data_IF_848887910001
#
_entry.id   IF_848887910001
#
_cell.length_a   1.000
_cell.length_b   1.000
_cell.length_c   1.000
_cell.angle_alpha   90.00
_cell.angle_beta   90.00
_cell.angle_gamma   90.00
#
_symmetry.space_group_name_H-M   'P 1'
#
loop_
_entity.id
_entity.type
_entity.pdbx_description
1 polymer ?
#
# COMPACT_ATOMS: atom_id res chain seq x y z
N UNK A 1 30.34 41.33 6.92
CA UNK A 1 29.98 40.61 7.57
C UNK A 1 30.57 39.15 6.55
N UNK A 2 31.48 38.55 6.58
CA UNK A 2 32.84 37.38 5.56
C UNK A 2 31.46 36.49 5.42
N UNK A 3 31.85 36.22 4.60
CA UNK A 3 30.70 34.86 3.59
C UNK A 3 30.61 33.77 4.62
N UNK A 4 31.21 33.36 5.47
CA UNK A 4 31.09 32.05 6.49
C UNK A 4 29.95 32.81 7.69
N UNK A 5 29.51 33.83 8.33
CA UNK A 5 28.98 34.40 8.89
C UNK A 5 27.59 34.33 8.11
N UNK A 6 27.50 34.92 6.87
CA UNK A 6 26.52 34.81 6.34
C UNK A 6 26.27 33.51 5.93
N UNK A 7 26.50 32.24 5.72
CA UNK A 7 25.99 30.75 6.22
C UNK A 7 25.65 30.42 7.15
N UNK A 8 26.41 31.01 8.41
CA UNK A 8 25.65 30.17 10.06
C UNK A 8 24.77 31.16 10.00
N UNK A 9 24.38 32.37 9.62
CA UNK A 9 23.22 32.70 10.65
C UNK A 9 22.26 33.46 9.12
N UNK A 10 22.07 32.23 8.09
CA UNK A 10 20.81 31.62 7.77
C UNK A 10 19.34 32.39 8.05
N UNK A 11 18.55 33.14 7.57
CA UNK A 11 16.82 33.39 8.40
C UNK A 11 16.65 32.19 7.79
N UNK A 12 16.36 31.46 9.24
CA UNK A 12 15.52 30.26 9.50
C UNK A 12 14.14 30.15 8.62
N UNK A 13 13.32 31.73 8.18
CA UNK A 13 12.50 31.48 7.05
C UNK A 13 12.66 31.29 5.51
N UNK A 14 14.03 31.57 5.17
CA UNK A 14 14.67 31.52 3.85
C UNK A 14 15.09 29.89 4.08
N UNK A 15 14.85 29.12 5.02
CA UNK A 15 15.37 27.78 4.90
C UNK A 15 13.85 27.19 4.73
N UNK A 16 12.81 27.10 5.65
CA UNK A 16 11.62 27.09 5.35
C UNK A 16 10.57 27.60 4.22
N UNK A 17 10.80 28.27 3.61
CA UNK A 17 10.50 28.54 2.08
C UNK A 17 11.31 27.90 0.97
N UNK A 18 12.68 27.56 1.10
CA UNK A 18 13.40 26.51 -0.36
C UNK A 18 12.67 25.44 0.22
N UNK A 19 12.36 25.04 1.44
CA UNK A 19 12.31 23.31 1.68
C UNK A 19 10.48 23.16 0.57
N UNK A 20 9.54 24.40 1.98
CA UNK A 20 8.46 24.44 0.60
C UNK A 20 8.11 24.57 -0.45
N UNK A 21 9.12 24.97 -1.21
CA UNK A 21 9.05 25.64 -2.67
C UNK A 21 9.70 24.20 -2.91
N UNK A 22 10.34 23.38 -2.45
CA UNK A 22 11.57 21.95 -2.96
C UNK A 22 10.15 20.92 -3.14
N UNK A 23 9.57 20.86 -2.20
CA UNK A 23 8.44 19.97 -1.88
C UNK A 23 7.55 20.11 -2.35
N UNK A 24 6.51 21.49 -2.61
CA UNK A 24 5.31 21.71 -3.52
C UNK A 24 5.66 21.74 -5.00
N UNK A 25 6.74 21.98 -5.07
CA UNK A 25 7.23 22.10 -6.82
C UNK A 25 6.85 21.04 -7.50
N UNK A 26 7.30 19.28 -7.56
CA UNK A 26 6.96 18.22 -8.00
C UNK A 26 5.35 17.87 -7.44
N UNK A 27 4.96 17.92 -6.89
CA UNK A 27 3.50 18.21 -6.68
C UNK A 27 2.81 18.47 -7.48
N UNK A 28 2.82 20.32 -7.94
CA UNK A 28 2.20 20.71 -8.71
C UNK A 28 2.21 20.34 -10.08
N UNK A 29 3.75 19.97 -10.83
CA UNK A 29 4.40 19.54 -11.71
C UNK A 29 4.20 17.97 -11.60
N UNK A 30 3.73 17.15 -11.63
CA UNK A 30 4.23 16.19 -11.66
C UNK A 30 5.08 15.16 -12.67
N UNK A 31 5.98 14.69 -12.13
CA UNK A 31 6.85 13.67 -13.11
C UNK A 31 6.94 12.28 -12.63
N UNK A 32 6.80 11.75 -13.19
CA UNK A 32 6.98 9.73 -13.17
C UNK A 32 8.55 9.87 -12.86
N UNK A 33 9.19 9.02 -11.75
CA UNK A 33 10.64 8.86 -11.89
C UNK A 33 10.14 6.94 -12.07
N UNK A 34 11.00 6.53 -12.99
CA UNK A 34 11.06 4.70 -13.25
C UNK A 34 11.86 4.63 -11.93
N UNK A 35 10.96 3.97 -11.30
CA UNK A 35 11.92 3.09 -10.04
C UNK A 35 12.09 1.44 -9.86
N UNK A 36 13.33 1.33 -10.09
CA UNK A 36 13.63 -0.14 -10.27
C UNK A 36 13.31 -0.71 -9.29
N UNK A 37 12.12 -1.90 -8.85
CA UNK A 37 11.49 -2.65 -8.23
C UNK A 37 12.59 -3.39 -7.88
N UNK A 38 11.94 -3.85 -6.48
CA UNK A 38 13.32 -4.95 -5.71
C UNK A 38 12.69 -5.90 -5.61
N UNK A 39 13.83 -6.76 -5.24
CA UNK A 39 13.13 -8.69 -5.29
C UNK A 39 11.75 -8.87 -4.46
N UNK A 40 11.80 -8.48 -2.91
CA UNK A 40 10.51 -8.10 -2.43
C UNK A 40 9.31 -7.98 -2.95
N UNK A 41 9.42 -6.45 -3.40
CA UNK A 41 7.91 -6.36 -4.39
C UNK A 41 8.24 -7.04 -5.26
N UNK A 42 8.69 -7.52 -6.19
CA UNK A 42 8.31 -8.46 -7.41
C UNK A 42 7.77 -9.78 -6.71
N UNK A 43 8.36 -10.33 -6.17
CA UNK A 43 7.63 -11.50 -5.44
C UNK A 43 6.24 -10.94 -4.95
N UNK A 44 6.18 -10.18 -4.29
CA UNK A 44 4.50 -9.91 -4.17
C UNK A 44 3.68 -9.63 -4.76
N UNK A 45 4.26 -9.04 -6.30
CA UNK A 45 3.56 -8.65 -7.09
C UNK A 45 3.04 -10.16 -8.01
N UNK A 46 4.27 -11.17 -8.54
CA UNK A 46 4.07 -12.46 -8.74
C UNK A 46 3.13 -12.84 -8.48
N UNK A 47 3.20 -13.58 -6.96
CA UNK A 47 2.04 -14.01 -6.03
C UNK A 47 0.61 -13.87 -6.30
N UNK A 48 0.41 -12.19 -6.68
CA UNK A 48 -0.41 -11.60 -6.89
C UNK A 48 -1.12 -12.18 -8.15
N UNK A 49 0.00 -11.79 -9.13
CA UNK A 49 -0.13 -12.75 -10.15
C UNK A 49 -0.75 -14.10 -10.33
N UNK A 50 -0.12 -14.81 -9.75
CA UNK A 50 -0.49 -16.32 -10.20
C UNK A 50 -1.87 -16.39 -9.70
N UNK A 51 -2.56 -15.63 -9.21
CA UNK A 51 -3.73 -16.25 -8.66
C UNK A 51 -4.35 -16.38 -9.12
N UNK A 52 -4.80 -18.01 -9.55
CA UNK A 52 -6.02 -18.46 -10.22
C UNK A 52 -7.09 -18.11 -10.40
N UNK A 53 -7.87 -18.19 -11.33
CA UNK A 53 -9.50 -17.79 -11.63
C UNK A 53 -10.61 -18.32 -10.73
N UNK A 54 -10.25 -19.13 -10.34
CA UNK A 54 -11.08 -20.33 -8.76
C UNK A 54 -10.85 -19.71 -7.39
N UNK A 55 -10.04 -18.48 -7.34
CA UNK A 55 -9.19 -18.20 -6.18
C UNK A 55 -9.61 -16.62 -5.62
N UNK A 56 -9.35 -16.39 -4.66
CA UNK A 56 -9.78 -15.19 -4.31
C UNK A 56 -8.30 -14.32 -4.13
N UNK A 57 -8.13 -12.86 -4.08
CA UNK A 57 -7.01 -12.39 -3.33
C UNK A 57 -8.39 -12.02 -1.73
N UNK A 58 -7.41 -11.75 -0.46
CA UNK A 58 -7.65 -10.91 0.57
C UNK A 58 -7.22 -9.67 0.53
N UNK A 59 -7.09 -8.84 0.69
CA UNK A 59 -6.60 -6.66 0.89
C UNK A 59 -7.23 -6.73 2.06
N UNK A 60 -6.40 -6.68 3.18
CA UNK A 60 -6.90 -6.26 4.67
C UNK A 60 -6.13 -5.41 4.59
N UNK A 61 -7.14 -3.59 4.37
CA UNK A 61 -6.95 -2.27 4.65
C UNK A 61 -6.50 -1.96 6.39
N UNK A 62 -5.87 -2.38 6.70
CA UNK A 62 -5.86 -2.41 8.44
C UNK A 62 -4.79 -1.21 8.64
N UNK A 63 -4.71 0.15 7.91
CA UNK A 63 -4.23 1.59 7.89
C UNK A 63 -4.59 2.55 8.10
N UNK A 64 -4.64 2.99 9.13
CA UNK A 64 -4.91 4.32 10.04
C UNK A 64 -4.73 5.67 8.89
N UNK A 65 -5.49 6.64 9.35
CA UNK A 65 -5.05 8.07 9.00
C UNK A 65 -3.73 8.39 9.30
N UNK A 66 -2.97 8.37 9.76
CA UNK A 66 -1.76 9.00 10.07
C UNK A 66 -0.48 8.52 9.19
N UNK A 67 -0.99 7.16 8.84
CA UNK A 67 -0.15 6.97 7.62
C UNK A 67 -0.39 6.31 6.12
N UNK A 68 -1.59 6.78 6.29
CA UNK A 68 -2.46 6.87 4.91
C UNK A 68 -1.75 7.12 3.61
N UNK A 69 -0.79 8.10 3.68
CA UNK A 69 -0.01 8.64 2.46
C UNK A 69 0.99 7.63 2.12
N UNK A 70 1.21 6.90 2.83
CA UNK A 70 2.69 5.64 2.49
C UNK A 70 2.06 4.30 2.05
N UNK A 71 0.46 4.34 2.58
CA UNK A 71 0.13 2.69 2.22
C UNK A 71 -1.22 2.48 1.68
N UNK A 72 -1.79 3.90 1.41
CA UNK A 72 -3.12 3.71 0.60
C UNK A 72 -2.46 3.75 -0.92
N UNK A 73 -1.83 4.34 -1.56
CA UNK A 73 -1.36 4.07 -2.38
C UNK A 73 -0.73 2.74 -3.45
N UNK A 74 -0.35 1.88 -2.20
CA UNK A 74 -0.18 0.12 -2.39
C UNK A 74 -1.57 -0.63 -1.99
N UNK A 75 -2.23 -0.08 -1.37
CA UNK A 75 -3.94 -0.75 -1.63
C UNK A 75 -4.74 -0.67 -3.21
N UNK A 76 -4.57 0.87 -3.40
CA UNK A 76 -4.63 1.31 -4.80
C UNK A 76 -3.47 0.49 -6.17
N UNK A 77 -2.87 0.43 -5.82
CA UNK A 77 -1.71 -0.55 -6.96
C UNK A 77 -2.39 -1.79 -6.85
N UNK A 78 -2.20 -2.52 -5.59
CA UNK A 78 -2.89 -4.19 -5.38
C UNK A 78 -4.07 -4.54 -6.17
N UNK A 79 -5.55 -3.27 -5.81
CA UNK A 79 -6.87 -3.16 -6.50
C UNK A 79 -6.56 -3.16 -8.06
N UNK A 80 -5.56 -2.41 -8.75
CA UNK A 80 -5.55 -1.91 -9.92
C UNK A 80 -5.28 -3.02 -10.78
N UNK A 81 -4.07 -4.15 -10.23
CA UNK A 81 -3.48 -5.21 -10.50
C UNK A 81 -4.68 -6.20 -10.53
N UNK A 82 -5.16 -6.43 -9.10
CA UNK A 82 -6.33 -7.41 -9.36
C UNK A 82 -7.56 -7.17 -10.52
N UNK A 83 -7.78 -6.04 -10.49
CA UNK A 83 -8.71 -6.19 -11.44
C UNK A 83 -8.63 -5.99 -13.07
N UNK A 84 -7.09 -5.35 -13.04
CA UNK A 84 -6.97 -5.33 -14.58
C UNK A 84 -6.79 -6.60 -15.02
N UNK A 85 -6.22 -7.90 -13.80
CA UNK A 85 -5.68 -8.93 -14.33
C UNK A 85 -7.44 -9.95 -13.81
N UNK A 86 -8.66 -9.11 -13.89
CA UNK A 86 -9.86 -9.91 -13.88
C UNK A 86 -9.43 -10.99 -12.07
N UNK A 87 -8.66 -10.52 -11.63
CA UNK A 87 -8.26 -11.61 -10.31
C UNK A 87 -9.72 -11.00 -9.45
N UNK A 88 -10.56 -12.19 -8.44
CA UNK A 88 -10.99 -11.52 -7.33
C UNK A 88 -10.81 -11.16 -6.13
N UNK A 89 -11.73 -10.15 -5.67
CA UNK A 89 -11.09 -9.67 -4.51
C UNK A 89 -12.08 -9.65 -3.47
N UNK A 90 -11.67 -10.25 -1.89
CA UNK A 90 -12.06 -10.16 -1.38
C UNK A 90 -11.55 -8.49 -0.46
N UNK A 91 -12.45 -7.58 -0.06
CA UNK A 91 -11.48 -6.76 1.06
C UNK A 91 -11.87 -6.55 2.11
N UNK A 92 -11.13 -6.45 3.26
CA UNK A 92 -11.91 -6.18 4.85
C UNK A 92 -10.68 -5.08 5.73
N UNK A 93 -11.17 -4.77 6.33
CA UNK A 93 -10.42 -4.05 7.61
C UNK A 93 -10.78 -5.13 9.08
N UNK A 94 -9.55 -4.67 9.98
CA UNK A 94 -9.72 -5.07 10.86
C UNK A 94 -10.43 -4.50 12.13
N UNK A 95 -9.98 -3.23 11.93
CA UNK A 95 -10.49 -2.13 12.90
C UNK A 95 -11.38 -1.42 12.46
N UNK A 96 -12.63 -0.76 12.81
CA UNK A 96 -13.81 -0.18 12.36
C UNK A 96 -13.57 1.62 11.89
N UNK A 97 -12.68 2.07 12.33
CA UNK A 97 -11.84 3.48 12.16
C UNK A 97 -11.12 3.31 10.54
N UNK A 98 -10.74 2.03 10.49
CA UNK A 98 -10.08 2.18 8.82
C UNK A 98 -11.12 2.02 7.89
N UNK A 99 -12.27 1.69 7.96
CA UNK A 99 -13.28 1.15 7.25
C UNK A 99 -13.55 2.16 5.85
N UNK A 100 -13.28 3.76 6.35
CA UNK A 100 -13.81 4.64 5.24
C UNK A 100 -12.57 4.78 4.26
N UNK A 101 -11.47 4.45 4.88
CA UNK A 101 -10.28 4.05 3.98
C UNK A 101 -10.19 2.98 2.85
N UNK A 102 -10.80 2.02 3.23
CA UNK A 102 -10.62 1.01 2.89
C UNK A 102 -12.03 1.27 1.72
N UNK A 103 -13.31 1.80 1.72
CA UNK A 103 -14.32 1.89 0.66
C UNK A 103 -13.63 2.92 -0.18
N UNK A 104 -13.21 4.21 0.21
CA UNK A 104 -12.06 5.04 -0.44
C UNK A 104 -11.17 4.72 -1.49
N UNK A 105 -10.31 3.66 -1.17
CA UNK A 105 -9.97 3.25 -2.37
C UNK A 105 -10.28 2.27 -3.09
N UNK A 106 -11.24 1.24 -2.85
CA UNK A 106 -12.35 0.40 -3.78
C UNK A 106 -12.90 1.59 -4.65
N UNK A 107 -13.51 2.51 -4.01
CA UNK A 107 -14.43 3.47 -4.65
C UNK A 107 -13.71 3.66 -6.01
N UNK A 108 -12.76 4.80 -5.35
CA UNK A 108 -11.54 5.17 -6.67
C UNK A 108 -11.47 4.37 -7.67
N UNK A 109 -11.00 2.99 -7.39
CA UNK A 109 -10.52 1.84 -8.55
C UNK A 109 -11.62 1.74 -9.16
N UNK A 110 -12.44 1.31 -8.36
CA UNK A 110 -14.23 0.89 -9.19
C UNK A 110 -14.74 1.88 -10.49
N UNK A 111 -14.33 2.65 -10.18
CA UNK A 111 -14.83 4.17 -10.67
C UNK A 111 -14.49 4.22 -11.59
N UNK A 112 -12.62 4.40 -11.62
CA UNK A 112 -12.10 4.20 -12.76
C UNK A 112 -11.83 3.27 -13.69
N UNK A 113 -11.79 1.93 -13.23
CA UNK A 113 -12.34 0.96 -14.03
C UNK A 113 -13.69 0.89 -14.68
N UNK A 114 -14.61 1.37 -14.43
CA UNK A 114 -16.22 1.54 -14.96
C UNK A 114 -16.32 2.32 -15.49
N UNK A 115 -15.79 3.57 -15.66
CA UNK A 115 -15.90 4.79 -16.24
C UNK A 115 -14.95 4.70 -18.02
N UNK A 116 -14.18 3.86 -17.90
CA UNK A 116 -13.43 3.20 -19.11
C UNK A 116 -13.89 2.23 -19.87
N UNK A 117 -15.17 1.48 -19.10
CA UNK A 117 -16.01 -0.31 -19.45
C UNK A 117 -16.32 0.14 -20.74
N UNK A 118 -16.52 -0.58 -21.84
CA UNK A 118 -17.18 -0.22 -23.34
C UNK A 118 -18.61 -1.37 -22.78
N UNK A 119 -18.64 -2.55 -22.37
CA UNK A 119 -19.76 -3.15 -21.95
C UNK A 119 -19.87 -3.64 -20.27
N UNK A 120 -21.42 -3.96 -20.15
CA UNK A 120 -21.35 -4.36 -19.17
C UNK A 120 -20.39 -5.73 -17.99
N UNK A 121 -20.03 -6.28 -19.16
CA UNK A 121 -18.93 -7.41 -19.00
C UNK A 121 -17.84 -7.11 -18.40
N UNK A 122 -17.34 -5.78 -19.14
CA UNK A 122 -16.04 -5.15 -18.99
C UNK A 122 -16.42 -4.45 -17.27
N UNK A 123 -17.49 -3.95 -16.83
CA UNK A 123 -17.22 -3.08 -16.05
C UNK A 123 -17.09 -4.09 -14.79
N UNK A 124 -16.63 -3.70 -13.29
CA UNK A 124 -16.46 -4.56 -12.30
C UNK A 124 -17.66 -4.77 -11.56
N UNK A 125 -17.76 -5.76 -11.22
CA UNK A 125 -19.27 -5.77 -10.61
C UNK A 125 -19.10 -6.20 -8.95
N UNK A 126 -19.81 -5.67 -8.45
CA UNK A 126 -20.24 -6.32 -6.78
C UNK A 126 -20.63 -7.16 -6.74
N UNK A 127 -19.81 -8.42 -5.50
CA UNK A 127 -20.50 -9.70 -5.69
C UNK A 127 -19.89 -10.71 -6.23
N UNK A 128 -19.41 -10.22 -8.00
CA UNK A 128 -18.99 -11.04 -8.95
C UNK A 128 -17.08 -10.83 -8.87
N UNK A 129 -17.16 -9.30 -9.20
CA UNK A 129 -15.27 -9.34 -9.23
C UNK A 129 -14.84 -8.73 -7.85
N UNK A 130 -15.24 -8.32 -6.98
CA UNK A 130 -14.93 -7.90 -5.66
C UNK A 130 -16.17 -7.83 -4.47
N UNK A 131 -15.89 -8.19 -3.44
CA UNK A 131 -16.65 -7.89 -2.19
C UNK A 131 -15.84 -7.25 -0.67
N UNK A 132 -16.28 -6.40 -0.45
CA UNK A 132 -16.25 -5.64 1.04
C UNK A 132 -16.98 -6.20 1.85
N UNK A 133 -16.09 -7.13 2.82
CA UNK A 133 -16.48 -7.66 3.86
C UNK A 133 -16.89 -7.06 5.06
N UNK A 134 -16.11 -5.59 5.03
CA UNK A 134 -16.55 -4.69 5.69
C UNK A 134 -15.43 -4.90 7.70
N UNK A 135 -15.85 -5.00 8.50
CA UNK A 135 -14.82 -5.45 9.79
C UNK A 135 -15.96 -6.45 10.93
N UNK A 136 -15.06 -7.34 11.78
CA UNK A 136 -15.80 -8.18 12.32
C UNK A 136 -14.20 -8.28 13.82
N UNK A 137 -15.13 -7.72 14.64
CA UNK A 137 -14.41 -7.53 16.24
C UNK A 137 -14.28 -8.61 16.73
N UNK A 138 -13.36 -9.11 18.09
CA UNK A 138 -11.58 -8.73 17.92
C UNK A 138 -11.28 -9.14 16.56
N UNK A 139 -10.23 -8.75 16.14
CA UNK A 139 -9.36 -9.11 15.12
C UNK A 139 -9.31 -10.66 15.28
N UNK A 140 -9.25 -11.23 15.89
CA UNK A 140 -8.55 -12.77 16.22
C UNK A 140 -9.66 -13.72 15.36
N UNK A 141 -11.09 -13.22 15.51
CA UNK A 141 -11.96 -13.48 14.93
C UNK A 141 -11.71 -14.12 13.11
N UNK A 142 -11.76 -12.83 12.66
CA UNK A 142 -12.15 -13.40 11.17
C UNK A 142 -10.15 -14.10 10.61
N UNK A 143 -9.54 -13.58 11.65
CA UNK A 143 -7.71 -14.39 11.29
C UNK A 143 -8.06 -15.75 11.43
N UNK A 144 -8.57 -16.51 12.72
CA UNK A 144 -8.85 -17.81 12.56
C UNK A 144 -10.48 -18.90 11.90
N UNK A 145 -11.33 -18.11 12.16
CA UNK A 145 -12.68 -18.42 11.73
C UNK A 145 -12.65 -17.96 10.26
N UNK A 146 -12.00 -17.30 9.24
CA UNK A 146 -12.30 -17.13 7.74
C UNK A 146 -11.81 -18.76 7.22
N UNK A 147 -10.94 -19.21 8.22
CA UNK A 147 -10.31 -20.36 7.47
C UNK A 147 -11.17 -21.91 7.27
N UNK A 148 -12.42 -21.97 8.46
CA UNK A 148 -13.24 -22.50 8.36
C UNK A 148 -14.30 -21.78 7.58
N UNK A 149 -14.97 -20.79 7.66
CA UNK A 149 -15.72 -20.28 6.62
C UNK A 149 -16.13 -18.96 6.81
N UNK A 150 -15.70 -18.42 5.59
CA UNK A 150 -15.96 -16.79 5.67
C UNK A 150 -17.22 -16.29 5.48
N UNK A 151 -18.41 -16.65 5.18
CA UNK A 151 -19.74 -16.35 5.31
C UNK A 151 -20.47 -16.64 6.63
N UNK A 152 -19.63 -17.14 7.30
CA UNK A 152 -20.22 -17.56 8.82
C UNK A 152 -19.42 -16.53 9.72
N UNK A 153 -18.48 -15.96 9.20
CA UNK A 153 -17.70 -14.70 10.14
C UNK A 153 -18.48 -13.24 9.99
N UNK A 154 -18.10 -13.76 8.44
CA UNK A 154 -18.88 -12.28 7.73
C UNK A 154 -20.63 -12.60 7.15
N UNK A 155 -20.86 -12.73 8.03
CA UNK A 155 -22.67 -13.02 7.48
C UNK A 155 -23.48 -12.19 6.75
N UNK A 156 -22.80 -10.77 7.09
CA UNK A 156 -23.47 -10.08 6.23
C UNK A 156 -22.19 -8.78 5.37
N UNK A 157 -22.39 -8.53 4.43
CA UNK A 157 -21.09 -7.55 4.25
C UNK A 157 -21.15 -6.15 4.61
N UNK A 158 -20.14 -5.90 3.83
CA UNK A 158 -20.08 -3.87 4.67
C UNK A 158 -21.82 -3.13 4.17
N UNK A 159 -21.87 -3.78 3.05
CA UNK A 159 -23.24 -2.76 2.27
C UNK A 159 -24.40 -3.64 3.32
N UNK A 160 -24.55 -4.34 4.07
CA UNK A 160 -26.25 -5.08 4.29
C UNK A 160 -26.26 -6.35 3.40
N UNK A 161 -25.56 -6.98 2.70
CA UNK A 161 -26.05 -7.92 1.37
C UNK A 161 -25.70 -9.50 2.38
N UNK A 162 -26.63 -9.87 2.19
CA UNK A 162 -25.89 -11.98 2.63
C UNK A 162 -25.24 -12.36 1.98
N UNK A 163 -23.77 -12.07 2.76
CA UNK A 163 -22.21 -12.81 1.90
C UNK A 163 -22.61 -13.97 1.22
N UNK A 164 -23.26 -15.26 1.59
CA UNK A 164 -23.52 -16.58 1.18
C UNK A 164 -24.04 -16.45 -0.27
N UNK A 165 -24.91 -15.44 -0.43
CA UNK A 165 -25.66 -15.34 -1.80
C UNK A 165 -25.11 -14.48 -2.75
N UNK A 166 -23.66 -14.10 -2.83
CA UNK A 166 -23.04 -13.16 -3.24
C UNK A 166 -22.60 -14.47 -4.33
N UNK A 167 -22.18 -13.53 -5.64
CA UNK A 167 -22.02 -14.97 -6.74
C UNK A 167 -20.25 -15.52 -6.60
N UNK A 168 -19.61 -14.59 -6.40
CA UNK A 168 -18.25 -14.99 -5.76
C UNK A 168 -18.30 -15.37 -4.70
N UNK A 169 -18.86 -15.95 -3.40
CA UNK A 169 -19.09 -15.98 -2.18
C UNK A 169 -19.50 -18.14 -2.49
N UNK A 170 -20.22 -18.53 -3.47
CA UNK A 170 -20.52 -19.66 -3.84
C UNK A 170 -19.55 -20.32 -4.46
N UNK A 171 -18.08 -20.25 -4.76
CA UNK A 171 -17.06 -21.02 -4.89
C UNK A 171 -15.51 -20.17 -3.60
N UNK A 172 -15.54 -19.06 -3.02
CA UNK A 172 -14.72 -18.73 -2.42
C UNK A 172 -15.21 -18.91 -0.76
N UNK A 173 -14.57 -19.76 0.20
CA UNK A 173 -15.58 -20.50 0.95
C UNK A 173 -14.74 -20.14 2.10
N UNK A 174 -13.77 -20.22 2.27
CA UNK A 174 -12.52 -20.33 3.28
C UNK A 174 -11.34 -20.08 2.83
N UNK A 175 -9.85 -20.10 3.57
CA UNK A 175 -8.74 -20.00 2.93
C UNK A 175 -7.66 -20.90 1.92
N UNK A 176 -9.02 -21.93 1.66
CA UNK A 176 -8.28 -23.13 0.39
C UNK A 176 -8.64 -22.58 -1.08
N UNK A 177 -9.61 -21.47 -0.55
CA UNK A 177 -9.95 -20.58 -1.84
C UNK A 177 -9.38 -19.51 -2.40
N UNK A 178 -8.54 -19.22 -1.47
CA UNK A 178 -7.91 -18.05 -1.32
C UNK A 178 -6.14 -17.86 -1.92
N UNK A 179 -5.81 -17.11 -2.93
CA UNK A 179 -4.75 -17.77 -3.82
C UNK A 179 -3.31 -16.53 -2.43
N UNK A 180 -3.62 -15.63 -1.93
CA UNK A 180 -2.65 -14.74 -1.29
C UNK A 180 -3.59 -13.89 -0.14
N UNK A 181 -3.23 -13.61 0.40
CA UNK A 181 -3.71 -12.40 1.87
C UNK A 181 -2.37 -10.81 1.91
N UNK A 182 -3.22 -10.23 1.04
CA UNK A 182 -2.10 -8.82 0.94
C UNK A 182 -2.54 -7.81 2.31
N UNK A 183 -1.55 -7.92 3.92
CA UNK A 183 -1.87 -7.37 4.30
C UNK A 183 -0.96 -5.87 4.53
N UNK A 184 -2.11 -5.16 4.76
CA UNK A 184 -1.44 -3.48 4.64
C UNK A 184 -1.90 -2.69 6.15
N UNK A 185 -0.96 -2.40 6.89
CA UNK A 185 -0.87 -1.82 7.81
C UNK A 185 0.97 -1.17 8.98
N UNK A 186 0.38 -0.35 9.02
CA UNK A 186 1.99 0.34 10.13
C UNK A 186 2.18 -0.50 11.47
N UNK A 187 0.93 -1.82 12.08
CA UNK A 187 1.24 -2.12 13.38
C UNK A 187 1.56 -3.56 12.84
N UNK A 188 1.53 -4.57 14.33
CA UNK A 188 1.82 -5.74 14.06
C UNK A 188 0.79 -6.68 13.40
N UNK A 189 -0.05 -6.20 12.68
CA UNK A 189 -1.32 -7.31 11.67
C UNK A 189 -0.91 -8.18 11.02
N UNK A 190 0.14 -7.82 10.47
CA UNK A 190 0.81 -8.44 9.21
C UNK A 190 1.29 -9.89 10.32
N UNK A 191 1.50 -9.83 11.34
CA UNK A 191 2.70 -10.62 12.04
C UNK A 191 1.31 -11.58 12.74
N UNK A 192 0.27 -11.27 13.01
CA UNK A 192 -0.83 -12.15 13.77
C UNK A 192 -1.51 -12.69 12.70
N UNK A 193 -1.20 -11.90 10.87
CA UNK A 193 -1.97 -13.08 10.07
C UNK A 193 -1.22 -14.07 9.88
N UNK A 194 0.17 -13.85 10.02
CA UNK A 194 0.93 -14.91 10.11
C UNK A 194 1.01 -16.25 11.18
N UNK A 195 0.53 -15.60 12.17
CA UNK A 195 0.57 -17.17 13.48
C UNK A 195 -0.33 -17.72 13.40
N UNK A 196 -1.86 -16.83 12.96
CA UNK A 196 -3.70 -17.27 12.88
C UNK A 196 -3.65 -18.17 12.11
N UNK A 197 -3.60 -17.06 10.96
CA UNK A 197 -3.92 -17.64 9.37
C UNK A 197 -2.97 -18.64 8.69
N UNK A 198 -1.83 -17.93 8.28
CA UNK A 198 -0.24 -18.55 7.94
C UNK A 198 0.11 -20.38 8.57
N UNK A 199 0.32 -20.04 9.73
CA UNK A 199 0.65 -21.06 10.45
C UNK A 199 -0.34 -22.36 11.04
N UNK A 200 -1.49 -21.91 10.62
CA UNK A 200 -2.76 -22.58 10.65
C UNK A 200 -3.16 -22.98 9.44
N UNK A 201 -2.88 -22.70 8.79
CA UNK A 201 -4.10 -23.00 6.99
C UNK A 201 -2.97 -22.77 5.99
N UNK A 202 -1.77 -22.78 6.06
CA UNK A 202 -1.08 -22.27 5.24
C UNK A 202 -1.13 -21.28 4.37
N UNK A 203 -2.09 -20.46 4.52
CA UNK A 203 -2.44 -19.01 3.67
C UNK A 203 -1.05 -18.18 3.02
N UNK A 204 -0.70 -17.87 2.41
CA UNK A 204 0.01 -17.19 1.69
C UNK A 204 -0.21 -15.60 2.46
N UNK A 205 0.62 -15.11 2.96
CA UNK A 205 0.61 -13.67 3.25
C UNK A 205 1.52 -12.37 2.71
N UNK A 206 1.09 -11.42 1.99
CA UNK A 206 1.83 -10.50 1.78
C UNK A 206 1.90 -9.26 2.28
N UNK A 207 2.68 -8.28 2.06
CA UNK A 207 2.74 -7.42 3.34
C UNK A 207 3.08 -6.03 2.62
N UNK A 208 2.20 -4.81 2.83
CA UNK A 208 2.34 -3.59 2.71
C UNK A 208 2.24 -2.64 4.27
N UNK A 209 3.58 -1.82 4.53
CA UNK A 209 3.80 -1.34 5.60
C UNK A 209 4.54 0.07 5.75
N UNK A 210 4.76 1.36 6.16
CA UNK A 210 5.54 2.22 6.50
C UNK A 210 6.81 1.88 5.93
N UNK A 211 7.23 2.72 5.81
CA UNK A 211 8.82 2.41 5.96
C UNK A 211 9.15 2.54 7.55
N UNK A 212 9.62 2.72 8.30
CA UNK A 212 9.40 2.92 9.63
C UNK A 212 9.31 1.27 10.20
N UNK A 213 7.77 0.82 9.86
CA UNK A 213 7.96 -0.49 9.76
C UNK A 213 8.62 -1.72 8.94
N UNK A 214 9.06 -1.09 8.13
CA UNK A 214 9.89 -2.16 7.23
C UNK A 214 11.28 -2.94 7.68
N UNK A 215 12.00 -2.31 8.57
CA UNK A 215 12.97 -3.11 9.07
C UNK A 215 12.48 -4.27 10.47
N UNK A 216 11.08 -4.12 10.92
CA UNK A 216 10.61 -5.01 11.93
C UNK A 216 9.90 -6.20 11.01
N UNK A 217 9.95 -6.28 9.82
CA UNK A 217 9.25 -6.95 8.91
C UNK A 217 10.31 -7.61 8.00
N UNK A 218 11.15 -6.65 7.66
CA UNK A 218 12.47 -7.28 6.87
C UNK A 218 12.73 -9.36 7.39
N UNK A 219 13.15 -9.36 8.92
CA UNK A 219 13.41 -10.71 8.83
C UNK A 219 12.23 -11.92 8.58
N UNK A 220 10.67 -11.45 8.80
CA UNK A 220 9.91 -12.67 8.43
C UNK A 220 9.90 -12.80 6.70
N UNK A 221 10.04 -11.52 6.02
CA UNK A 221 10.37 -11.84 4.38
C UNK A 221 11.42 -12.80 4.44
N UNK A 222 12.46 -12.84 5.05
CA UNK A 222 13.67 -13.63 4.89
C UNK A 222 13.39 -15.02 5.46
N UNK A 223 12.75 -15.08 6.67
CA UNK A 223 12.66 -16.33 6.59
C UNK A 223 11.70 -17.07 6.03
N UNK A 224 11.07 -16.53 4.75
CA UNK A 224 9.91 -16.81 4.48
C UNK A 224 8.58 -16.70 4.88
N UNK A 225 8.44 -16.29 5.33
CA UNK A 225 6.97 -16.02 6.40
C UNK A 225 6.24 -14.98 5.86
N UNK A 226 6.98 -14.47 5.14
CA UNK A 226 6.08 -13.30 4.13
C UNK A 226 6.45 -13.63 2.59
N UNK A 227 5.82 -13.70 2.29
CA UNK A 227 5.53 -14.43 0.52
C UNK A 227 6.36 -13.03 -0.39
N UNK A 228 5.91 -11.44 0.17
CA UNK A 228 6.26 -10.29 -0.91
C UNK A 228 6.43 -9.16 0.36
N UNK A 229 7.15 -8.32 0.14
CA UNK A 229 6.78 -6.85 1.19
C UNK A 229 7.10 -6.09 0.24
N UNK A 230 6.25 -4.68 0.16
CA UNK A 230 6.36 -3.27 0.10
C UNK A 230 6.71 -2.89 1.40
N UNK A 231 7.69 -1.79 1.17
CA UNK A 231 8.08 -1.07 2.16
C UNK A 231 7.73 0.59 2.00
N UNK A 232 7.26 1.58 2.51
CA UNK A 232 7.32 2.56 2.77
C UNK A 232 6.47 3.35 1.20
N UNK A 233 6.74 4.46 0.86
CA UNK A 233 6.42 5.41 -0.52
C UNK A 233 6.99 4.59 -1.54
N UNK A 234 8.16 4.05 -1.15
CA UNK A 234 9.29 3.32 -2.64
C UNK A 234 8.69 2.18 -2.94
N UNK A 235 8.10 0.98 -2.05
CA UNK A 235 7.45 -0.33 -2.06
C UNK A 235 6.31 -0.04 -3.10
N UNK A 236 5.60 1.12 -2.70
CA UNK A 236 4.63 1.68 -2.95
C UNK A 236 4.62 1.75 -5.06
N UNK A 237 5.40 2.84 -4.92
CA UNK A 237 6.50 3.36 -6.00
C UNK A 237 6.51 2.07 -7.47
N UNK A 238 7.35 1.28 -6.33
CA UNK A 238 7.77 0.13 -7.25
C UNK A 238 6.45 -1.06 -7.43
N UNK A 239 5.61 -1.12 -6.76
CA UNK A 239 4.90 -1.87 -7.23
C UNK A 239 3.48 -1.32 -8.54
N UNK A 240 3.30 0.02 -8.35
CA UNK A 240 2.99 0.58 -9.35
C UNK A 240 3.66 0.62 -10.62
N UNK A 241 5.28 0.92 -10.84
CA UNK A 241 5.79 0.21 -12.25
C UNK A 241 5.71 -0.83 -12.65
N UNK A 242 5.76 -1.57 -11.37
CA UNK A 242 5.36 -3.28 -12.36
C UNK A 242 3.98 -3.56 -12.85
N UNK A 243 3.13 -3.00 -12.02
CA UNK A 243 1.65 -3.42 -13.00
C UNK A 243 1.98 -2.40 -14.08
N UNK A 244 2.10 -0.74 -14.41
CA UNK A 244 1.93 -0.17 -15.72
C UNK A 244 2.77 -1.17 -16.53
N UNK A 245 4.18 -1.18 -16.10
CA UNK A 245 5.17 -1.93 -17.46
C UNK A 245 4.43 -3.49 -17.63
N UNK A 246 3.75 -4.21 -17.14
CA UNK A 246 3.32 -5.25 -17.41
C UNK A 246 1.49 -5.51 -18.09
N UNK A 247 0.79 -4.47 -17.74
CA UNK A 247 -0.41 -4.35 -18.03
C UNK A 247 -1.21 -3.04 -18.52
N UNK A 248 -0.07 -2.40 -18.68
CA UNK A 248 -0.47 -0.82 -19.46
C UNK A 248 -1.86 0.20 -18.21
N UNK A 249 -1.78 0.07 -16.81
CA UNK A 249 -2.99 0.29 -16.59
C UNK A 249 -2.74 2.18 -16.20
N UNK A 250 -3.42 2.73 -16.93
CA UNK A 250 -2.78 4.52 -16.08
C UNK A 250 -3.67 4.51 -15.96
N UNK A 251 -3.38 5.40 -14.69
CA UNK A 251 -4.13 6.05 -13.38
C UNK A 251 -2.83 6.93 -12.84
N UNK A 252 -2.98 7.61 -12.09
CA UNK A 252 -2.36 8.15 -11.30
C UNK A 252 -1.61 7.91 -10.11
N UNK A 253 -0.14 7.60 -10.42
CA UNK A 253 0.65 7.01 -9.96
C UNK A 253 1.24 7.54 -8.75
N UNK A 254 0.71 8.10 -7.30
CA UNK A 254 0.66 9.11 -6.21
C UNK A 254 1.77 8.31 -5.65
N UNK A 255 2.17 7.48 -5.50
CA UNK A 255 3.59 6.98 -4.88
C UNK A 255 4.78 7.15 -5.78
N UNK A 256 4.78 7.22 -6.84
CA UNK A 256 6.05 7.63 -7.94
C UNK A 256 5.89 9.23 -8.00
N UNK A 257 4.93 10.01 -7.63
CA UNK A 257 4.69 11.59 -7.63
C UNK A 257 5.14 11.78 -6.73
N UNK A 258 4.87 11.28 -5.41
CA UNK A 258 5.14 11.85 -4.02
C UNK A 258 6.84 11.40 -3.87
N UNK A 259 7.38 10.07 -4.27
CA UNK A 259 9.02 10.11 -4.22
C UNK A 259 9.89 11.00 -4.26
N UNK A 260 8.92 11.81 -5.89
CA UNK A 260 10.20 12.95 -6.45
C UNK A 260 10.09 14.27 -5.35
N UNK A 261 8.78 14.55 -4.33
CA UNK A 261 9.16 15.61 -3.88
C UNK A 261 9.71 15.41 -2.50
N UNK A 262 10.18 14.02 -2.15
CA UNK A 262 10.53 12.96 -1.09
C UNK A 262 12.07 12.92 -1.49
N UNK A 263 12.52 12.87 -2.13
CA UNK A 263 13.48 12.60 -2.88
C UNK A 263 13.87 14.21 -2.80
N UNK A 264 13.92 15.86 -3.20
CA UNK A 264 14.21 16.69 -3.16
C UNK A 264 14.02 17.22 -1.98
N UNK A 265 13.25 16.61 -1.30
CA UNK A 265 13.13 17.56 0.40
C UNK A 265 14.44 16.83 1.19
N UNK A 266 14.95 15.29 1.20
CA UNK A 266 15.92 15.30 1.72
C UNK A 266 17.63 15.52 0.69
N UNK A 267 17.68 15.82 -0.24
CA UNK A 267 18.78 16.71 -1.12
C UNK A 267 18.86 17.84 -0.74
N UNK A 268 17.77 18.79 -0.50
CA UNK A 268 17.21 19.92 0.21
C UNK A 268 18.19 20.09 1.58
N UNK A 269 17.57 19.06 2.47
CA UNK A 269 18.28 18.85 3.74
C UNK A 269 19.76 18.48 3.91
N UNK A 270 20.27 17.86 3.16
CA UNK A 270 21.05 16.92 2.91
C UNK A 270 22.00 18.57 2.38
N UNK A 271 21.75 19.57 1.48
CA UNK A 271 22.40 20.47 1.77
C UNK A 271 22.68 21.09 2.48
N UNK A 272 21.15 21.52 3.14
CA UNK A 272 21.45 23.10 4.55
C UNK A 272 22.63 22.31 5.37
N UNK A 273 22.60 21.01 5.44
CA UNK A 273 23.22 20.63 7.06
C UNK A 273 24.81 20.65 6.20
N UNK A 274 25.48 20.45 5.19
CA UNK A 274 26.67 20.67 4.30
C UNK A 274 26.88 22.46 4.27
N UNK A 275 26.17 23.14 3.77
CA UNK A 275 26.48 24.44 3.77
C UNK A 275 26.26 24.79 5.65
N UNK A 276 26.08 24.20 6.34
CA UNK A 276 25.87 24.83 7.63
C UNK A 276 26.79 24.17 8.44
N UNK A 277 27.44 23.20 7.78
CA UNK A 277 28.75 22.77 8.28
C UNK A 277 30.14 23.12 7.81
N UNK A 278 30.32 23.54 6.70
CA UNK A 278 30.99 24.20 5.96
C UNK A 278 31.31 25.69 6.84
N UNK A 279 29.87 26.45 7.00
CA UNK A 279 30.30 27.64 7.45
C UNK A 279 31.04 27.46 8.99
N UNK A 280 30.92 26.48 10.02
CA UNK A 280 31.27 26.28 11.13
C UNK A 280 32.78 26.01 11.26
N UNK A 281 33.17 25.08 9.66
CA UNK A 281 34.26 24.45 9.94
C UNK A 281 35.20 26.25 9.71
N UNK A 282 34.80 26.93 8.63
CA UNK A 282 35.82 27.88 8.26
C UNK A 282 35.59 29.29 9.11
N UNK A 283 34.71 29.23 9.85
CA UNK A 283 34.49 29.96 11.23
C UNK A 283 35.65 29.76 12.45
N UNK A 284 35.73 28.50 12.62
CA UNK A 284 36.46 27.80 13.60
C UNK A 284 38.45 27.66 13.45
N UNK A 285 38.46 27.87 11.84
CA UNK A 285 39.99 27.73 11.93
C UNK A 285 40.25 29.01 11.70
N UNK A 286 39.38 30.03 12.13
CA UNK A 286 39.84 31.55 12.42
C UNK A 286 39.98 31.93 13.60
N UNK A 287 39.58 31.43 14.72
CA UNK A 287 40.15 31.74 16.00
C UNK A 287 41.05 30.76 16.68
#
# INVERSE_FOLDING_TARGET
>A
MKLYERLMTIDRRIIYGILLGVVTLPLIFPSVVKVTPMSPVEKLFTAVDNTTNDKALILDCSYSPQIKAEVEPMAIAVLRHAFKTRKKILVLSLYVEMIGLATRAINQVVEEFNSNAQTYEDSLIYGRDYVFLGWQPPPIVPMLGMGESISNIYVVDYYGNQTDTLQMMERIRNYNDISILVALSGSRIPISWVAYAQNRYGLAVGVGCTAVSGADFYPYYQTGQFTGLMVGMKGAAEYEELVEANYGVKGRRVASEAMLSLTYAHLAIILFIVIGNIGFFLHRRRK
#
